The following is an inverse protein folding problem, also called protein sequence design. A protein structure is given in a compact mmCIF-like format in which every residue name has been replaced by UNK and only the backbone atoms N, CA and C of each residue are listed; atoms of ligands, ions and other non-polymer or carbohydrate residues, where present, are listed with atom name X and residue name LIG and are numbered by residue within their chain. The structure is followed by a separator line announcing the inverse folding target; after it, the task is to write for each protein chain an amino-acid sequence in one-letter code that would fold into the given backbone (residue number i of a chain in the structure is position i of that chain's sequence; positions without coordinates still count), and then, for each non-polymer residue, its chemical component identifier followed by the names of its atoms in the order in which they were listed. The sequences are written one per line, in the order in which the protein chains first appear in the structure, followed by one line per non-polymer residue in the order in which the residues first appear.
data_IF_509157319068
#
_entry.id   IF_509157319068
#
_cell.length_a   1.000
_cell.length_b   1.000
_cell.length_c   1.000
_cell.angle_alpha   90.00
_cell.angle_beta   90.00
_cell.angle_gamma   90.00
#
_symmetry.space_group_name_H-M   'P 1'
#
loop_
_entity.id
_entity.type
_entity.pdbx_description
1 polymer ?
#
# COMPACT_ATOMS: atom_id res chain seq x y z
N UNK A 1 25.18 -15.83 -56.49
CA UNK A 1 23.90 -16.41 -55.62
C UNK A 1 23.54 -17.40 -55.33
N UNK A 2 23.71 -17.83 -54.03
CA UNK A 2 22.92 -19.65 -53.74
C UNK A 2 22.35 -19.34 -52.34
N UNK A 3 20.79 -19.81 -52.61
CA UNK A 3 19.63 -19.76 -51.87
C UNK A 3 19.79 -21.16 -51.36
N UNK A 4 18.68 -21.60 -50.37
CA UNK A 4 18.03 -22.39 -50.50
C UNK A 4 18.51 -22.66 -48.29
N UNK A 5 17.50 -22.84 -47.60
CA UNK A 5 15.68 -22.91 -47.39
C UNK A 5 15.53 -24.03 -46.52
N UNK A 6 14.53 -23.51 -45.59
CA UNK A 6 13.44 -24.10 -44.60
C UNK A 6 14.34 -24.17 -43.20
N UNK A 7 13.45 -24.08 -42.07
CA UNK A 7 12.41 -24.11 -41.94
C UNK A 7 12.17 -24.68 -40.26
N UNK A 8 11.27 -24.40 -39.89
CA UNK A 8 11.15 -24.54 -38.33
C UNK A 8 11.53 -23.65 -37.17
N UNK A 9 10.11 -22.84 -36.61
CA UNK A 9 8.94 -22.70 -36.14
C UNK A 9 9.31 -23.52 -35.32
N UNK A 10 9.43 -22.41 -34.31
CA UNK A 10 9.56 -22.40 -32.45
C UNK A 10 9.66 -20.75 -32.17
N UNK A 11 7.61 -20.77 -32.04
CA UNK A 11 7.46 -20.06 -31.12
C UNK A 11 7.36 -19.88 -29.53
N UNK A 12 8.48 -19.95 -28.57
CA UNK A 12 8.56 -19.84 -27.49
C UNK A 12 8.22 -18.40 -27.10
N UNK A 13 6.71 -18.65 -27.77
CA UNK A 13 5.85 -17.32 -26.77
C UNK A 13 6.31 -17.11 -25.35
N UNK A 14 6.76 -16.22 -25.24
CA UNK A 14 7.37 -16.18 -23.22
C UNK A 14 6.20 -15.25 -22.95
N UNK A 15 4.96 -16.28 -22.28
CA UNK A 15 3.73 -15.80 -21.40
C UNK A 15 4.60 -15.90 -19.94
N UNK A 16 5.36 -15.29 -19.61
CA UNK A 16 6.39 -15.17 -18.48
C UNK A 16 6.56 -13.92 -17.78
N UNK A 17 5.96 -12.60 -18.27
CA UNK A 17 6.17 -11.19 -17.79
C UNK A 17 5.15 -11.02 -16.81
N UNK A 18 4.21 -11.31 -16.65
CA UNK A 18 3.36 -10.77 -15.69
C UNK A 18 2.64 -11.31 -14.30
N UNK A 19 2.90 -12.95 -14.06
CA UNK A 19 2.72 -13.64 -13.21
C UNK A 19 4.06 -13.69 -12.20
N UNK A 20 4.83 -14.42 -13.05
CA UNK A 20 6.44 -14.40 -12.12
C UNK A 20 6.54 -12.42 -11.12
N UNK A 21 6.19 -11.49 -12.02
CA UNK A 21 6.72 -10.48 -11.53
C UNK A 21 5.11 -9.86 -10.40
N UNK A 22 3.85 -10.59 -10.69
CA UNK A 22 2.74 -10.83 -9.36
C UNK A 22 3.14 -11.03 -8.40
N UNK A 23 3.53 -12.04 -8.57
CA UNK A 23 3.90 -12.93 -7.36
C UNK A 23 5.39 -12.42 -6.33
N UNK A 24 6.42 -12.17 -7.54
CA UNK A 24 7.61 -11.51 -6.85
C UNK A 24 7.24 -10.39 -5.60
N UNK A 25 6.27 -9.64 -6.42
CA UNK A 25 5.81 -8.12 -5.64
C UNK A 25 4.89 -8.44 -4.32
N UNK A 26 4.51 -9.74 -4.19
CA UNK A 26 3.42 -10.46 -2.91
C UNK A 26 4.58 -10.56 -2.19
N UNK A 27 5.05 -11.36 -2.40
CA UNK A 27 6.41 -11.87 -1.35
C UNK A 27 7.47 -10.71 -0.97
N UNK A 28 7.36 -9.74 -1.62
CA UNK A 28 8.15 -8.54 -1.11
C UNK A 28 7.58 -7.95 -0.31
N UNK A 29 5.99 -7.96 -0.45
CA UNK A 29 5.25 -7.20 0.19
C UNK A 29 5.21 -8.01 1.86
N UNK A 30 5.23 -9.06 1.42
CA UNK A 30 4.54 -9.64 2.78
C UNK A 30 6.49 -9.50 3.60
N UNK A 31 6.87 -9.69 3.21
CA UNK A 31 8.33 -9.54 3.69
C UNK A 31 8.33 -8.49 4.31
N UNK A 32 7.70 -7.26 3.89
CA UNK A 32 7.87 -6.03 4.53
C UNK A 32 7.14 -6.08 5.95
N UNK A 33 5.73 -6.60 5.86
CA UNK A 33 5.15 -6.61 6.81
C UNK A 33 5.77 -8.28 7.80
N UNK A 34 6.38 -8.82 7.56
CA UNK A 34 7.10 -9.56 8.67
C UNK A 34 8.05 -8.23 9.17
N UNK A 35 8.69 -7.68 8.60
CA UNK A 35 9.65 -6.78 8.86
C UNK A 35 9.19 -5.48 9.92
N UNK A 36 7.89 -5.16 9.64
CA UNK A 36 7.39 -4.25 10.20
C UNK A 36 6.95 -4.94 12.05
N UNK A 37 6.47 -6.50 12.10
CA UNK A 37 6.28 -6.98 13.23
C UNK A 37 7.52 -7.38 13.75
N UNK A 38 8.68 -8.02 13.26
CA UNK A 38 9.41 -8.70 13.95
C UNK A 38 10.46 -8.25 14.10
N UNK A 39 11.02 -6.84 13.46
CA UNK A 39 12.42 -6.25 13.01
C UNK A 39 11.72 -4.92 13.08
N UNK A 40 10.95 -3.82 14.36
CA UNK A 40 10.52 -2.71 14.22
C UNK A 40 11.97 -1.86 14.60
N UNK A 41 13.10 -1.91 14.86
CA UNK A 41 14.14 -1.42 14.75
C UNK A 41 14.58 -1.65 13.25
N UNK A 42 14.93 -2.22 12.47
CA UNK A 42 15.40 -2.38 11.29
C UNK A 42 14.46 -1.98 9.99
N UNK A 43 13.20 -2.11 10.49
CA UNK A 43 12.71 -0.94 9.52
C UNK A 43 11.64 0.09 10.20
N UNK A 44 12.46 1.51 10.20
CA UNK A 44 11.45 2.09 10.53
C UNK A 44 10.19 2.93 9.64
N UNK A 45 9.62 2.81 9.98
CA UNK A 45 8.09 4.03 9.39
C UNK A 45 9.32 4.62 8.09
N UNK A 46 9.95 5.18 8.76
CA UNK A 46 10.23 6.51 7.27
C UNK A 46 10.87 5.53 5.61
N UNK A 47 11.48 4.18 6.69
CA UNK A 47 11.69 3.45 5.35
C UNK A 47 10.83 2.55 4.70
N UNK A 48 9.73 2.49 5.03
CA UNK A 48 8.78 1.26 5.21
C UNK A 48 7.45 2.15 4.42
N UNK A 49 7.28 3.41 4.93
CA UNK A 49 6.09 3.53 3.94
C UNK A 49 6.07 4.03 2.45
N UNK A 50 7.63 4.46 2.38
CA UNK A 50 7.85 4.88 0.90
C UNK A 50 7.54 3.78 -0.31
N UNK A 51 7.79 2.80 0.56
CA UNK A 51 7.86 1.49 -0.02
C UNK A 51 5.89 0.55 -0.23
N UNK A 52 5.51 0.96 0.85
CA UNK A 52 4.13 0.32 0.95
C UNK A 52 3.13 1.46 -0.08
N UNK A 53 3.33 2.75 -0.05
CA UNK A 53 2.88 3.29 -0.74
C UNK A 53 2.41 2.83 -2.45
N UNK A 54 3.31 2.40 -3.23
CA UNK A 54 2.83 1.78 -4.56
C UNK A 54 2.41 0.71 -5.04
N UNK A 55 2.59 0.17 -3.77
CA UNK A 55 1.60 -1.33 -3.44
C UNK A 55 0.54 -1.59 -3.06
N UNK A 56 -0.02 -0.12 -2.05
CA UNK A 56 -1.35 0.49 -1.80
C UNK A 56 -2.13 0.72 -3.26
N UNK A 57 -1.34 1.55 -4.50
CA UNK A 57 -2.02 1.69 -5.43
C UNK A 57 -2.11 0.70 -6.70
N UNK A 58 -1.67 -0.84 -6.12
CA UNK A 58 -1.60 -1.72 -7.23
C UNK A 58 -2.73 -2.55 -7.34
N UNK A 59 -3.03 -2.67 -8.33
CA UNK A 59 -4.44 -3.26 -9.50
C UNK A 59 -4.29 -4.71 -8.92
N UNK A 60 -4.05 -5.13 -7.97
CA UNK A 60 -3.57 -6.57 -7.08
C UNK A 60 -4.04 -6.29 -5.75
N UNK A 61 -5.48 -7.48 -5.41
CA UNK A 61 -6.21 -7.19 -4.22
C UNK A 61 -5.05 -7.49 -3.15
N UNK A 62 -4.34 -8.79 -3.25
CA UNK A 62 -3.55 -9.32 -2.51
C UNK A 62 -2.56 -8.29 -1.66
N UNK A 63 -1.88 -7.63 -2.60
CA UNK A 63 -1.13 -6.49 -2.40
C UNK A 63 -1.42 -5.08 -1.30
N UNK A 64 -2.51 -5.33 -2.04
CA UNK A 64 -3.66 -3.68 -1.27
C UNK A 64 -3.93 -4.43 0.05
N UNK A 65 -4.39 -5.85 0.68
CA UNK A 65 -4.50 -6.12 1.76
C UNK A 65 -3.20 -6.05 2.74
N UNK A 66 -1.88 -6.74 1.83
CA UNK A 66 -1.06 -6.90 2.48
C UNK A 66 -0.09 -5.21 3.28
N UNK A 67 -0.29 -4.37 2.26
CA UNK A 67 -0.01 -2.63 2.40
C UNK A 67 -1.07 -2.60 3.56
N UNK A 68 -2.35 -2.65 3.58
CA UNK A 68 -3.32 -1.86 4.58
C UNK A 68 -3.13 -2.68 5.70
N UNK A 69 -2.92 -4.16 5.75
CA UNK A 69 -2.64 -4.41 7.04
C UNK A 69 -0.99 -4.07 7.74
N UNK A 70 -0.33 -4.23 6.82
CA UNK A 70 0.83 -3.15 7.08
C UNK A 70 1.16 -2.06 7.50
N UNK A 71 0.17 -1.45 7.28
CA UNK A 71 0.21 0.40 7.66
C UNK A 71 -0.98 0.94 8.86
N UNK A 72 -2.16 -0.34 8.80
CA UNK A 72 -2.68 -0.21 10.22
C UNK A 72 -1.59 -0.54 11.15
N UNK A 73 -1.27 -1.69 11.10
CA UNK A 73 0.22 -2.22 12.32
C UNK A 73 1.06 -1.03 12.41
N UNK A 74 1.40 -0.28 11.66
CA UNK A 74 2.75 0.56 11.95
C UNK A 74 1.81 2.30 12.39
N UNK A 75 0.57 2.36 11.97
CA UNK A 75 -0.21 3.32 13.17
C UNK A 75 -0.60 3.27 14.23
N UNK A 76 -0.91 1.85 14.16
CA UNK A 76 -1.31 1.28 15.65
C UNK A 76 -0.10 1.53 16.94
N UNK A 77 1.43 1.48 16.29
CA UNK A 77 2.67 1.25 16.80
C UNK A 77 3.16 2.46 17.12
N UNK A 78 3.19 3.68 16.25
CA UNK A 78 3.10 4.83 16.22
C UNK A 78 2.91 5.86 15.06
N UNK A 79 1.65 6.37 15.01
CA UNK A 79 1.01 7.21 14.17
C UNK A 79 1.57 8.46 13.77
N UNK A 80 2.67 8.72 14.90
CA UNK A 80 3.59 10.47 14.69
C UNK A 80 4.59 10.09 13.15
N UNK A 81 5.25 8.82 13.82
CA UNK A 81 6.01 8.34 13.11
C UNK A 81 5.88 7.97 12.02
N UNK A 82 4.58 7.41 11.33
CA UNK A 82 4.07 7.28 10.38
C UNK A 82 3.39 8.48 9.82
N UNK A 83 3.33 9.43 10.32
CA UNK A 83 3.25 10.59 9.88
C UNK A 83 3.87 11.43 9.27
N UNK A 84 5.16 11.50 10.38
CA UNK A 84 5.92 12.17 9.09
C UNK A 84 6.89 11.43 8.19
N UNK A 85 6.58 10.25 7.91
CA UNK A 85 7.60 9.35 6.99
C UNK A 85 6.30 9.89 5.95
N UNK A 86 5.67 10.02 6.00
CA UNK A 86 4.56 10.11 4.93
C UNK A 86 4.19 11.13 3.90
N UNK A 87 5.80 12.14 4.55
CA UNK A 87 5.57 13.05 4.36
C UNK A 87 4.41 14.74 4.26
N UNK A 88 4.89 16.11 3.86
CA UNK A 88 3.76 17.24 4.46
C UNK A 88 3.06 17.36 3.66
N UNK A 89 2.61 16.38 2.74
CA UNK A 89 1.06 16.84 1.75
C UNK A 89 0.75 15.42 1.90
N UNK A 90 -0.75 14.66 2.34
CA UNK A 90 -1.47 13.88 2.01
C UNK A 90 -1.20 12.77 1.63
N UNK A 91 0.08 12.49 1.29
CA UNK A 91 0.08 11.30 0.32
C UNK A 91 -0.45 9.90 0.70
N UNK A 92 0.14 9.28 1.92
CA UNK A 92 -0.49 8.13 2.69
C UNK A 92 -2.38 8.38 2.74
N UNK A 93 -2.53 9.28 3.26
CA UNK A 93 -4.16 9.59 3.79
C UNK A 93 -4.82 9.68 2.45
N UNK A 94 -4.20 9.78 1.08
CA UNK A 94 -5.09 10.36 0.33
C UNK A 94 -4.83 9.22 -0.74
N UNK A 95 -3.69 7.92 -0.63
CA UNK A 95 -3.68 7.05 -1.08
C UNK A 95 -5.04 6.07 -0.57
N UNK A 96 -4.66 6.06 0.91
CA UNK A 96 -5.57 5.07 2.25
C UNK A 96 -7.32 5.93 1.36
N UNK A 97 -7.59 6.83 1.05
CA UNK A 97 -8.82 7.42 0.41
C UNK A 97 -9.47 6.62 -0.86
N UNK A 98 -7.90 6.89 -1.62
CA UNK A 98 -8.24 6.44 -3.03
C UNK A 98 -8.32 4.78 -2.83
N UNK A 99 -7.86 4.40 -2.33
CA UNK A 99 -8.36 2.28 -1.81
C UNK A 99 -9.68 2.13 -1.31
N UNK A 100 -10.37 3.46 -0.62
CA UNK A 100 -11.35 3.15 -0.06
C UNK A 100 -12.23 3.83 -0.93
N UNK A 101 -11.94 4.85 -1.99
CA UNK A 101 -12.78 4.50 -3.27
C UNK A 101 -12.74 4.09 -4.55
N UNK A 102 -12.10 2.89 -3.95
CA UNK A 102 -12.36 2.15 -5.18
C UNK A 102 -13.07 0.96 -5.57
N UNK A 103 -14.51 1.14 -5.01
CA UNK A 103 -15.64 1.05 -4.37
C UNK A 103 -15.82 -0.64 -5.39
N UNK A 104 -15.32 -1.30 -5.37
CA UNK A 104 -15.84 -2.97 -5.84
C UNK A 104 -14.71 -4.15 -5.75
N UNK A 105 -13.50 -3.90 -5.88
CA UNK A 105 -12.39 -4.71 -5.44
C UNK A 105 -11.64 -4.57 -4.18
N UNK A 106 -12.44 -4.35 -2.99
CA UNK A 106 -11.44 -3.71 -1.94
C UNK A 106 -12.75 -4.54 -0.71
N UNK A 107 -11.95 -6.10 -0.54
CA UNK A 107 -12.78 -6.59 0.58
C UNK A 107 -12.87 -6.29 1.78
N UNK A 108 -13.74 -6.55 2.83
CA UNK A 108 -13.91 -5.61 4.29
C UNK A 108 -13.15 -5.44 5.21
N UNK A 109 -11.98 -6.54 4.80
CA UNK A 109 -10.99 -7.03 6.07
C UNK A 109 -10.18 -5.67 5.57
N UNK A 110 -9.72 -5.45 4.02
CA UNK A 110 -8.64 -4.37 3.79
C UNK A 110 -9.35 -3.11 3.91
N UNK A 111 -10.55 -2.52 3.58
CA UNK A 111 -10.89 -1.72 4.28
C UNK A 111 -11.05 -1.07 5.03
N UNK A 112 -11.53 -2.36 6.24
CA UNK A 112 -11.25 -1.66 7.83
C UNK A 112 -9.90 -1.08 8.48
N UNK A 113 -8.92 -2.09 8.17
CA UNK A 113 -7.48 -2.09 7.67
C UNK A 113 -6.86 -0.88 7.18
N UNK A 114 -7.49 0.08 6.49
CA UNK A 114 -7.08 1.32 5.55
C UNK A 114 -7.91 2.05 6.56
N UNK A 115 -9.41 2.40 6.93
CA UNK A 115 -10.31 3.17 7.97
C UNK A 115 -9.48 3.42 9.39
N UNK A 116 -8.78 2.49 9.86
CA UNK A 116 -8.63 1.86 11.08
C UNK A 116 -7.00 3.02 11.32
N UNK A 117 -6.13 2.96 9.98
CA UNK A 117 -4.98 3.64 9.56
C UNK A 117 -5.24 5.00 9.66
N UNK A 118 -6.29 5.20 8.73
CA UNK A 118 -6.68 6.80 8.25
C UNK A 118 -6.62 7.39 9.93
N UNK A 119 -7.75 6.59 10.78
CA UNK A 119 -7.98 7.09 11.48
C UNK A 119 -7.40 7.86 12.75
N UNK A 120 -6.25 6.94 13.09
CA UNK A 120 -5.22 6.68 14.20
C UNK A 120 -3.98 8.16 13.34
N UNK A 121 -4.06 8.25 11.90
CA UNK A 121 -3.41 9.46 10.98
C UNK A 121 -4.23 10.45 11.45
N UNK A 122 -5.13 10.67 11.25
CA UNK A 122 -6.24 11.58 11.99
C UNK A 122 -6.06 12.25 13.00
N UNK A 123 -5.63 11.25 14.01
CA UNK A 123 -5.72 11.43 15.51
C UNK A 123 -4.62 12.03 15.50
N UNK A 124 -3.51 11.36 15.30
CA UNK A 124 -2.08 12.18 15.22
C UNK A 124 -1.60 13.39 14.43
N UNK A 125 -2.45 13.92 13.79
CA UNK A 125 -2.39 15.10 13.26
C UNK A 125 -3.46 15.96 13.94
N UNK A 126 -4.15 15.98 15.20
CA UNK A 126 -5.09 16.62 15.73
C UNK A 126 -4.30 17.23 16.87
N UNK A 127 -3.02 16.17 17.61
CA UNK A 127 -2.18 17.26 18.50
C UNK A 127 -1.21 18.12 18.08
N UNK A 128 -0.56 17.76 16.88
CA UNK A 128 0.20 18.87 16.51
C UNK A 128 -0.48 19.80 14.99
N UNK A 129 -1.46 19.82 14.90
CA UNK A 129 -2.12 20.89 13.49
C UNK A 129 -4.38 20.34 13.53
N UNK A 130 -4.44 21.12 14.59
CA UNK A 130 -5.88 20.83 14.61
C UNK A 130 -7.12 21.40 13.22
N UNK A 131 -6.41 22.58 12.80
CA UNK A 131 -6.80 22.81 11.08
C UNK A 131 -6.95 21.81 10.12
N UNK A 132 -5.68 21.27 10.15
CA UNK A 132 -5.48 20.11 9.34
C UNK A 132 -6.41 18.07 9.82
N UNK A 133 -6.63 18.48 11.15
CA UNK A 133 -7.18 17.34 11.82
C UNK A 133 -8.75 17.37 11.47
N UNK A 134 -9.27 19.12 11.56
CA UNK A 134 -10.80 19.09 11.34
C UNK A 134 -11.16 18.77 9.93
N UNK A 135 -10.23 19.27 8.65
CA UNK A 135 -9.97 18.98 7.12
C UNK A 135 -10.33 17.17 6.74
N UNK A 136 -9.51 16.74 7.90
CA UNK A 136 -9.42 15.04 7.89
C UNK A 136 -10.36 14.45 8.61
N UNK A 137 -10.96 14.84 9.77
CA UNK A 137 -12.24 14.52 10.30
C UNK A 137 -13.36 14.56 9.54
N UNK A 138 -13.61 15.73 8.55
CA UNK A 138 -14.61 15.75 8.16
C UNK A 138 -14.55 14.91 6.61
N UNK A 139 -13.61 14.41 6.29
CA UNK A 139 -13.00 13.34 5.17
C UNK A 139 -13.58 11.67 5.76
N UNK A 140 -13.24 11.67 6.87
CA UNK A 140 -13.27 10.27 7.46
C UNK A 140 -14.74 10.34 8.02
N UNK A 141 -15.80 11.05 8.70
CA UNK A 141 -16.79 11.16 8.77
C UNK A 141 -17.75 10.67 7.39
N UNK A 142 -17.44 10.87 6.04
CA UNK A 142 -17.68 10.50 4.89
C UNK A 142 -18.39 9.04 4.56
N UNK A 143 -16.66 8.35 5.67
CA UNK A 143 -16.82 6.91 5.12
C UNK A 143 -16.79 6.03 6.95
N UNK A 144 -17.36 6.64 7.62
CA UNK A 144 -18.29 5.92 8.68
C UNK A 144 -19.61 5.81 9.11
N UNK A 145 -20.02 4.34 9.37
CA UNK A 145 -20.80 3.76 9.06
C UNK A 145 -22.00 4.45 10.23
#
# INVERSE_FOLDING_TARGET
GCGGGGGGGGGDDYVDGEDGDAACQLEAALFLQQLALFAPRAAPPARLVPRLRPVLAAGQPALRRAAAATLRHLCERDADAVAAAAGNRGGLEADLLALLDGYGDVDERTSADARRALGLLTLAAAEGRPVVAMRRLAAVALYAP
#
